data_IF_894363992091
#
_entry.id   IF_894363992091
#
_cell.length_a   1.000
_cell.length_b   1.000
_cell.length_c   1.000
_cell.angle_alpha   90.00
_cell.angle_beta   90.00
_cell.angle_gamma   90.00
#
_symmetry.space_group_name_H-M   'P 1'
#
loop_
_entity.id
_entity.type
_entity.pdbx_description
1 polymer ?
#
# COMPACT_ATOMS: atom_id res chain seq x y z
N UNK A 1 -4.37 -2.26 6.71
CA UNK A 1 -5.45 -1.54 7.05
C UNK A 1 -5.42 -1.32 8.59
N UNK A 2 -4.91 -1.76 9.44
CA UNK A 2 -4.92 -1.80 11.01
C UNK A 2 -3.60 -0.54 11.28
N UNK A 3 -2.65 -0.35 10.09
CA UNK A 3 -1.65 0.61 10.38
C UNK A 3 -2.28 1.78 10.24
N UNK A 4 -3.04 2.01 9.19
CA UNK A 4 -3.13 3.26 8.39
C UNK A 4 -4.31 4.08 9.13
N UNK A 5 -5.34 2.72 9.67
CA UNK A 5 -6.08 3.27 11.00
C UNK A 5 -5.36 3.65 12.18
N UNK A 6 -4.47 3.08 12.78
CA UNK A 6 -3.92 3.61 13.96
C UNK A 6 -3.15 4.99 13.85
N UNK A 7 -2.53 5.17 12.41
CA UNK A 7 -1.36 6.07 12.17
C UNK A 7 -2.67 7.75 11.63
N UNK A 8 -4.05 7.48 11.12
CA UNK A 8 -4.79 8.43 10.43
C UNK A 8 -5.91 8.06 10.89
N UNK A 9 -6.36 7.38 11.61
CA UNK A 9 -8.05 6.87 11.89
C UNK A 9 -8.61 6.56 11.26
N UNK A 10 -8.13 6.12 9.92
CA UNK A 10 -9.10 5.84 8.22
C UNK A 10 -9.65 4.42 8.54
N UNK A 11 -10.64 3.97 7.80
CA UNK A 11 -11.34 2.82 8.32
C UNK A 11 -11.40 2.21 6.49
N UNK A 12 -11.75 1.26 6.63
CA UNK A 12 -12.02 -0.07 4.87
C UNK A 12 -12.62 -0.60 4.72
N UNK A 13 -13.87 -0.07 4.17
CA UNK A 13 -15.40 -0.98 4.05
C UNK A 13 -15.60 -1.31 3.01
N UNK A 14 -15.28 -3.09 2.91
CA UNK A 14 -15.30 -3.90 2.05
C UNK A 14 -17.12 -3.13 0.87
N UNK A 15 -16.53 -3.15 -0.25
CA UNK A 15 -17.36 -3.22 -1.17
C UNK A 15 -17.94 -4.18 -2.23
N UNK A 16 -19.36 -5.08 -2.32
CA UNK A 16 -19.56 -5.96 -3.12
C UNK A 16 -20.72 -5.31 -4.44
N UNK A 17 -20.61 -4.09 -4.28
CA UNK A 17 -21.60 -3.84 -5.61
C UNK A 17 -21.07 -3.04 -6.26
N UNK A 18 -19.45 -2.45 -5.94
CA UNK A 18 -19.01 -2.00 -7.60
C UNK A 18 -18.08 -2.91 -8.30
N UNK A 19 -18.90 -2.83 -9.79
CA UNK A 19 -18.66 -3.28 -10.78
C UNK A 19 -16.59 -3.50 -10.52
N UNK A 20 -16.23 -4.63 -10.60
CA UNK A 20 -14.50 -5.72 -10.76
C UNK A 20 -14.44 -5.90 -12.38
N UNK A 21 -13.24 -5.25 -12.45
CA UNK A 21 -12.38 -5.47 -13.82
C UNK A 21 -11.92 -6.99 -13.78
N UNK A 22 -11.75 -7.71 -12.70
CA UNK A 22 -11.36 -9.08 -12.69
C UNK A 22 -11.87 -9.38 -11.20
N UNK A 23 -12.38 -11.31 -11.49
CA UNK A 23 -13.00 -11.85 -10.10
C UNK A 23 -12.59 -11.66 -8.49
N UNK A 24 -11.04 -11.80 -9.20
CA UNK A 24 -9.88 -11.44 -7.56
C UNK A 24 -9.50 -10.29 -7.32
N UNK A 25 -10.26 -9.26 -7.83
CA UNK A 25 -9.89 -7.69 -7.41
C UNK A 25 -10.81 -8.04 -6.16
N UNK A 26 -10.16 -7.05 -5.17
CA UNK A 26 -11.11 -6.49 -3.85
C UNK A 26 -11.85 -5.16 -3.83
N UNK A 27 -12.77 -4.65 -3.41
CA UNK A 27 -12.90 -2.92 -3.03
C UNK A 27 -13.64 -2.91 -2.08
N UNK A 28 -12.91 -1.40 -1.84
CA UNK A 28 -12.95 -0.85 -0.52
C UNK A 28 -13.28 0.57 -0.55
N UNK A 29 -14.46 0.65 0.21
CA UNK A 29 -14.17 2.46 0.45
C UNK A 29 -14.36 2.73 1.69
N UNK A 30 -13.04 3.52 1.59
CA UNK A 30 -12.12 4.42 2.56
C UNK A 30 -12.55 5.58 3.16
N UNK A 31 -12.50 5.46 4.12
CA UNK A 31 -13.62 6.62 5.55
C UNK A 31 -12.60 7.57 6.28
N UNK A 32 -12.42 8.39 6.15
CA UNK A 32 -12.02 9.31 7.76
C UNK A 32 -12.93 9.16 8.99
N UNK A 33 -11.96 9.74 9.69
CA UNK A 33 -12.17 9.28 10.84
C UNK A 33 -13.98 9.64 11.56
N UNK A 34 -14.22 10.98 10.38
CA UNK A 34 -15.68 10.87 11.08
C UNK A 34 -16.77 10.22 10.01
N UNK A 35 -16.05 9.57 9.58
CA UNK A 35 -17.22 8.58 8.65
C UNK A 35 -17.38 9.12 7.18
N UNK A 36 -16.57 10.51 7.03
CA UNK A 36 -16.59 10.71 5.31
C UNK A 36 -15.43 9.81 4.42
N UNK A 37 -16.54 9.24 3.23
CA UNK A 37 -15.47 9.04 2.58
C UNK A 37 -14.52 9.50 1.48
N UNK A 38 -13.43 9.53 1.85
CA UNK A 38 -12.19 9.48 0.67
C UNK A 38 -11.52 8.98 -0.40
N UNK A 39 -12.60 7.90 -0.55
CA UNK A 39 -12.50 7.22 -2.04
C UNK A 39 -12.77 5.98 -1.90
N UNK A 40 -13.00 5.47 -3.32
CA UNK A 40 -12.92 3.82 -3.39
C UNK A 40 -11.73 3.36 -3.64
N UNK A 41 -10.82 2.23 -3.02
CA UNK A 41 -9.42 1.26 -3.17
C UNK A 41 -9.94 -0.21 -3.82
N UNK A 42 -9.24 -0.07 -5.05
CA UNK A 42 -9.70 -1.48 -5.63
C UNK A 42 -8.31 -2.23 -5.07
N UNK A 43 -7.76 -3.21 -4.76
CA UNK A 43 -6.62 -4.13 -4.73
C UNK A 43 -6.70 -5.40 -5.45
N UNK A 44 -5.57 -5.59 -6.37
CA UNK A 44 -5.12 -6.38 -7.13
C UNK A 44 -4.17 -7.18 -6.71
N UNK A 45 -4.12 -8.28 -6.08
CA UNK A 45 -3.11 -9.02 -5.05
C UNK A 45 -2.14 -9.83 -6.43
N UNK A 46 -2.54 -10.80 -6.85
CA UNK A 46 -2.30 -11.52 -7.05
C UNK A 46 -1.92 -12.00 -9.16
N UNK A 47 -0.37 -12.38 -9.43
CA UNK A 47 -0.56 -12.44 -10.56
C UNK A 47 -0.94 -13.25 -11.53
N UNK A 48 -1.38 -12.68 -13.07
CA UNK A 48 -2.29 -13.55 -14.08
C UNK A 48 -0.98 -13.25 -15.29
N UNK A 49 -1.52 -13.70 -16.11
CA UNK A 49 -0.95 -13.78 -17.30
C UNK A 49 -0.93 -12.27 -18.23
N UNK A 50 -2.31 -12.04 -17.84
CA UNK A 50 -2.56 -9.89 -18.55
C UNK A 50 -1.92 -8.90 -17.74
N UNK A 51 -1.61 -9.12 -16.34
CA UNK A 51 -0.26 -8.15 -15.79
C UNK A 51 0.69 -8.37 -16.42
N UNK A 52 1.62 -6.83 -16.03
CA UNK A 52 3.09 -6.58 -16.05
C UNK A 52 3.40 -6.94 -14.92
N UNK A 53 4.85 -7.48 -14.94
CA UNK A 53 5.74 -7.25 -13.62
C UNK A 53 5.67 -6.25 -12.92
N UNK A 54 6.02 -6.32 -11.64
CA UNK A 54 6.20 -5.79 -10.56
C UNK A 54 5.03 -4.64 -9.99
N UNK A 55 4.78 -3.84 -9.17
CA UNK A 55 3.60 -3.62 -8.31
C UNK A 55 3.65 -2.29 -8.99
N UNK A 56 2.28 -1.25 -8.68
CA UNK A 56 2.13 0.08 -8.76
C UNK A 56 1.02 0.37 -8.20
N UNK A 57 0.55 1.67 -8.19
CA UNK A 57 -0.62 2.56 -7.65
C UNK A 57 -0.75 3.39 -9.36
N UNK A 58 -2.38 3.36 -9.07
CA UNK A 58 -2.66 4.36 -10.43
C UNK A 58 -4.25 4.61 -10.05
N UNK A 59 -4.52 5.77 -10.29
CA UNK A 59 -5.87 6.67 -10.06
C UNK A 59 -6.60 6.25 -11.23
N UNK A 60 -7.78 5.99 -11.13
CA UNK A 60 -8.96 6.02 -12.15
C UNK A 60 -9.12 6.62 -12.46
N UNK A 61 -9.67 7.41 -10.81
CA UNK A 61 -10.04 8.47 -11.12
C UNK A 61 -9.35 9.62 -9.91
N UNK A 62 -9.05 10.83 -10.47
CA UNK A 62 -8.16 11.69 -9.72
C UNK A 62 -9.44 12.58 -8.37
N UNK A 63 -9.07 13.28 -7.34
CA UNK A 63 -9.70 14.03 -6.53
C UNK A 63 -9.89 15.11 -7.68
N UNK A 64 -11.11 15.95 -7.55
CA UNK A 64 -11.54 16.87 -8.25
C UNK A 64 -12.67 17.58 -7.73
N UNK A 65 -12.28 19.13 -7.78
CA UNK A 65 -13.71 19.87 -7.69
C UNK A 65 -14.29 20.89 -8.10
N UNK A 66 -15.12 20.84 -8.45
CA UNK A 66 -15.64 21.58 -9.55
C UNK A 66 -17.00 22.34 -9.47
N UNK A 67 -16.99 23.72 -9.34
CA UNK A 67 -17.97 24.67 -8.91
C UNK A 67 -18.71 23.85 -7.41
N UNK A 68 -17.62 23.76 -6.14
CA UNK A 68 -17.83 22.93 -5.13
C UNK A 68 -18.50 21.98 -5.05
N UNK A 69 -18.77 21.31 -6.13
CA UNK A 69 -19.25 19.84 -5.88
C UNK A 69 -17.56 19.00 -5.84
N UNK A 70 -17.45 17.86 -4.68
CA UNK A 70 -15.77 16.93 -4.85
C UNK A 70 -16.45 16.01 -5.80
N UNK A 71 -15.54 15.27 -6.33
CA UNK A 71 -15.46 14.05 -6.57
C UNK A 71 -14.53 12.88 -6.16
N UNK A 72 -14.33 11.89 -5.27
CA UNK A 72 -13.54 11.40 -4.67
C UNK A 72 -12.59 10.57 -5.44
N UNK A 73 -11.63 9.95 -5.54
CA UNK A 73 -10.63 9.58 -5.89
C UNK A 73 -10.68 8.26 -5.96
N UNK A 74 -10.80 6.94 -7.41
CA UNK A 74 -10.61 5.66 -7.79
C UNK A 74 -9.55 5.59 -7.43
N UNK A 75 -8.76 4.79 -6.35
CA UNK A 75 -7.02 4.45 -6.24
C UNK A 75 -7.37 2.83 -6.60
N UNK A 76 -6.25 2.41 -7.74
CA UNK A 76 -6.26 0.97 -8.04
C UNK A 76 -4.38 0.76 -7.47
N UNK A 77 -4.43 -0.61 -6.45
CA UNK A 77 -3.08 -1.06 -6.28
C UNK A 77 -2.97 -2.38 -6.77
N UNK A 78 -1.82 -2.32 -7.02
CA UNK A 78 -1.71 -3.73 -8.20
C UNK A 78 -0.37 -4.08 -7.70
N UNK A 79 -0.63 -5.62 -7.26
CA UNK A 79 0.93 -6.52 -7.29
C UNK A 79 0.89 -7.87 -7.81
N UNK A 80 1.68 -8.33 -7.74
CA UNK A 80 2.10 -9.77 -8.15
C UNK A 80 2.62 -11.16 -7.52
N UNK A 81 1.61 -10.77 -6.56
CA UNK A 81 2.30 -12.19 -5.23
C UNK A 81 2.29 -13.39 -6.06
N UNK A 82 2.19 -14.19 -5.38
CA UNK A 82 1.79 -15.57 -5.94
C UNK A 82 1.02 -15.86 -5.23
N UNK A 83 -0.07 -16.68 -5.97
CA UNK A 83 -1.24 -16.65 -5.57
C UNK A 83 -1.05 -18.59 -4.61
N UNK A 84 -2.03 -18.87 -4.04
CA UNK A 84 -2.15 -19.82 -3.21
C UNK A 84 -2.19 -21.11 -3.83
N UNK A 85 -1.17 -22.20 -3.09
CA UNK A 85 -0.71 -23.38 -3.82
C UNK A 85 -1.69 -24.20 -3.35
N UNK A 86 -2.84 -25.18 -3.63
CA UNK A 86 -3.11 -26.01 -3.15
C UNK A 86 -4.72 -25.48 -1.61
N UNK A 87 -4.47 -26.18 -0.69
CA UNK A 87 -4.48 -25.51 0.10
C UNK A 87 -4.13 -24.61 1.05
N UNK A 88 -2.85 -24.22 0.91
CA UNK A 88 -1.72 -23.63 1.55
C UNK A 88 -1.86 -21.88 1.38
N UNK A 89 -1.93 -21.12 2.41
CA UNK A 89 -2.30 -19.46 2.73
C UNK A 89 -0.86 -19.34 1.80
N UNK A 90 -1.63 -17.89 1.25
CA UNK A 90 -0.37 -16.90 0.69
C UNK A 90 0.05 -16.22 1.56
N UNK A 91 1.54 -16.80 1.60
CA UNK A 91 2.99 -16.26 2.57
C UNK A 91 3.68 -15.48 1.75
N UNK A 92 3.67 -14.28 1.98
CA UNK A 92 4.43 -12.80 1.57
C UNK A 92 5.97 -13.13 1.63
N UNK A 93 6.86 -13.06 1.00
CA UNK A 93 8.01 -12.32 0.93
C UNK A 93 8.50 -11.44 2.09
N UNK A 94 9.34 -10.82 2.43
CA UNK A 94 9.50 -10.14 3.29
C UNK A 94 9.55 -8.97 1.92
N UNK A 95 10.30 -8.47 1.12
CA UNK A 95 9.90 -7.43 -0.38
C UNK A 95 8.68 -7.61 -0.61
N UNK A 96 7.97 -8.86 -0.70
CA UNK A 96 6.62 -8.48 -0.68
C UNK A 96 5.75 -7.80 0.04
N UNK A 97 6.00 -7.66 1.36
CA UNK A 97 5.56 -7.40 2.38
C UNK A 97 6.02 -5.52 2.16
N UNK A 98 7.30 -5.36 2.22
CA UNK A 98 7.55 -3.89 2.05
C UNK A 98 6.91 -2.93 0.59
N UNK A 99 7.09 -4.22 -0.16
CA UNK A 99 6.40 -3.48 -1.31
C UNK A 99 4.84 -3.46 -1.29
N UNK A 100 3.84 -3.96 -0.55
CA UNK A 100 2.78 -3.89 -0.18
C UNK A 100 2.69 -2.85 0.64
N UNK A 101 3.46 -2.03 1.98
CA UNK A 101 3.00 -1.05 2.43
C UNK A 101 3.84 0.51 1.57
N UNK A 102 4.90 0.16 0.87
CA UNK A 102 4.95 0.61 -0.37
C UNK A 102 3.98 1.83 -1.30
N UNK A 103 3.40 0.37 -1.91
CA UNK A 103 2.23 1.01 -3.24
C UNK A 103 0.94 1.61 -2.25
N UNK A 104 1.00 1.14 -1.29
CA UNK A 104 -0.27 1.76 -0.29
C UNK A 104 0.48 3.01 0.38
N UNK A 105 1.51 3.63 0.75
CA UNK A 105 1.85 4.76 0.80
C UNK A 105 1.66 5.78 -0.78
N UNK A 106 1.24 5.05 -1.80
CA UNK A 106 0.80 5.90 -2.61
C UNK A 106 -0.52 6.23 -2.73
N UNK A 107 -1.30 4.89 -2.43
CA UNK A 107 -2.21 4.91 -2.09
C UNK A 107 -2.78 5.54 -1.29
N UNK A 108 -2.41 6.23 0.03
CA UNK A 108 -2.93 6.96 1.58
C UNK A 108 -2.66 8.74 0.65
N UNK A 109 -1.71 8.98 -0.23
CA UNK A 109 -1.42 10.25 -1.10
C UNK A 109 -2.30 10.30 -1.93
N UNK A 110 -2.94 9.31 -2.66
CA UNK A 110 -3.80 9.61 -3.36
C UNK A 110 -5.42 10.27 -2.57
N UNK A 111 -5.36 9.12 -1.38
CA UNK A 111 -6.99 9.54 -0.78
C UNK A 111 -6.41 10.98 -0.36
N UNK A 112 -5.61 11.02 0.40
CA UNK A 112 -5.49 12.56 1.48
C UNK A 112 -4.83 13.83 0.39
N UNK A 113 -5.19 13.44 -1.00
CA UNK A 113 -5.01 14.72 -1.71
C UNK A 113 -6.54 15.57 -1.93
N UNK A 114 -6.21 16.43 -1.78
CA UNK A 114 -6.95 17.69 -1.75
C UNK A 114 -6.55 19.45 -2.11
N UNK A 115 -7.56 19.86 -2.92
CA UNK A 115 -7.38 20.91 -4.04
C UNK A 115 -8.24 21.69 -4.28
N UNK A 116 -8.42 23.18 -4.40
CA UNK A 116 -9.65 23.65 -5.08
C UNK A 116 -8.90 23.76 -6.76
N UNK A 117 -7.77 23.48 -6.99
CA UNK A 117 -7.42 23.77 -8.47
C UNK A 117 -7.34 22.14 -9.08
N UNK A 118 -8.07 21.68 -9.58
CA UNK A 118 -7.38 20.51 -10.47
C UNK A 118 -6.00 20.20 -10.99
N UNK A 119 -5.77 21.17 -11.47
CA UNK A 119 -4.51 21.43 -12.26
C UNK A 119 -3.07 21.06 -11.46
N UNK A 120 -3.51 20.85 -9.89
CA UNK A 120 -2.16 21.33 -8.73
C UNK A 120 -2.53 20.16 -8.13
N UNK A 121 -3.73 19.62 -7.81
CA UNK A 121 -4.45 18.85 -6.84
C UNK A 121 -3.84 17.35 -7.26
N UNK A 122 -3.51 16.62 -6.27
CA UNK A 122 -2.76 15.54 -6.39
C UNK A 122 -1.35 15.56 -7.20
N UNK A 123 -0.71 16.81 -7.95
CA UNK A 123 0.24 16.85 -8.72
C UNK A 123 1.60 16.71 -7.83
N UNK A 124 2.60 15.69 -8.09
CA UNK A 124 3.97 15.63 -6.88
C UNK A 124 5.03 16.23 -7.82
N UNK A 125 5.85 16.42 -8.02
CA UNK A 125 6.68 16.76 -8.30
C UNK A 125 7.87 15.00 -8.66
N UNK A 126 8.29 14.64 -9.97
CA UNK A 126 8.70 13.38 -9.96
C UNK A 126 9.80 12.98 -8.63
N UNK A 127 10.76 13.91 -8.28
CA UNK A 127 11.70 13.65 -7.22
C UNK A 127 11.24 13.82 -5.81
N UNK A 128 9.89 14.02 -5.94
CA UNK A 128 9.15 13.70 -4.60
C UNK A 128 8.46 12.37 -4.29
N UNK A 129 7.79 11.79 -5.45
CA UNK A 129 6.84 10.69 -5.72
C UNK A 129 6.67 9.92 -4.87
N UNK A 130 7.72 9.68 -4.88
CA UNK A 130 8.33 8.26 -3.63
C UNK A 130 8.54 8.84 -2.43
N UNK A 131 8.21 10.00 -1.66
CA UNK A 131 7.99 10.09 -0.44
C UNK A 131 7.09 9.36 0.47
N UNK A 132 5.97 9.76 -0.18
CA UNK A 132 5.25 8.89 0.74
C UNK A 132 5.21 6.71 0.41
N UNK A 133 5.22 6.87 -0.55
CA UNK A 133 5.45 5.56 -0.28
C UNK A 133 6.89 4.59 0.49
N UNK A 134 8.07 5.09 0.37
CA UNK A 134 9.33 4.91 1.16
C UNK A 134 8.85 5.25 2.55
N UNK A 135 8.11 6.67 2.93
CA UNK A 135 7.81 6.71 4.25
C UNK A 135 7.39 5.65 5.01
N UNK A 136 6.31 5.19 4.13
CA UNK A 136 5.36 3.91 4.58
C UNK A 136 6.10 2.46 4.53
N UNK A 137 7.16 2.61 4.14
CA UNK A 137 7.97 1.35 4.15
C UNK A 137 8.64 1.18 5.40
N UNK A 138 8.92 1.84 6.30
CA UNK A 138 9.28 2.61 7.52
C UNK A 138 8.51 1.85 8.54
N UNK A 139 6.85 1.87 8.23
CA UNK A 139 6.47 1.00 9.50
C UNK A 139 6.46 -0.65 9.04
N UNK A 140 6.61 -1.37 8.00
CA UNK A 140 6.54 -3.01 7.79
C UNK A 140 8.30 -3.49 8.77
N UNK A 141 8.92 -2.73 9.11
CA UNK A 141 10.31 -2.94 10.46
C UNK A 141 9.85 -2.78 11.33
N UNK A 142 8.72 -1.96 11.87
CA UNK A 142 8.66 -1.52 13.23
C UNK A 142 8.41 -2.87 14.19
N UNK A 143 8.90 -2.75 15.17
CA UNK A 143 8.68 -4.04 16.28
C UNK A 143 7.30 -4.00 16.48
N UNK A 144 6.76 -3.15 16.55
CA UNK A 144 5.00 -3.15 17.19
C UNK A 144 4.70 -3.34 16.05
N UNK A 145 4.46 -2.81 14.63
CA UNK A 145 4.23 -3.13 13.72
C UNK A 145 3.85 -4.80 13.20
N UNK A 146 5.27 -5.01 13.25
CA UNK A 146 5.25 -6.43 13.03
C UNK A 146 4.72 -7.66 14.33
N UNK A 147 4.39 -7.20 15.10
CA UNK A 147 3.91 -8.16 16.32
C UNK A 147 2.14 -8.09 15.83
N UNK A 148 2.25 -7.07 14.78
CA UNK A 148 0.33 -6.78 14.76
C UNK A 148 0.15 -7.73 13.43
N UNK A 149 0.79 -8.28 12.54
CA UNK A 149 0.97 -8.85 11.20
C UNK A 149 1.79 -10.05 11.33
N UNK A 150 3.23 -10.16 11.33
CA UNK A 150 3.88 -11.28 11.51
C UNK A 150 3.49 -12.27 12.09
N UNK A 151 2.63 -12.95 11.97
CA UNK A 151 2.45 -14.21 12.69
C UNK A 151 2.13 -15.66 12.43
N UNK A 152 2.95 -16.61 12.71
CA UNK A 152 2.82 -17.70 12.46
C UNK A 152 1.12 -18.69 11.83
N UNK A 153 1.48 -18.90 10.77
CA UNK A 153 0.07 -19.07 9.76
C UNK A 153 -0.70 -20.11 10.53
N UNK A 154 -0.30 -20.88 11.17
CA UNK A 154 -0.99 -22.45 12.13
C UNK A 154 -0.93 -22.32 13.49
N UNK A 155 -0.23 -21.73 14.07
CA UNK A 155 0.26 -21.08 15.71
C UNK A 155 -0.28 -19.69 16.58
N UNK A 156 -0.70 -19.03 15.30
CA UNK A 156 -0.95 -17.41 15.70
C UNK A 156 0.29 -16.66 16.32
N UNK A 157 1.29 -17.49 16.63
CA UNK A 157 2.54 -16.85 17.48
C UNK A 157 3.07 -15.68 16.94
N UNK A 158 3.47 -14.58 17.47
CA UNK A 158 4.21 -13.32 16.93
C UNK A 158 5.62 -14.07 16.49
N UNK A 159 6.20 -13.32 15.44
CA UNK A 159 7.67 -13.17 15.16
C UNK A 159 8.26 -13.11 16.07
N UNK A 160 9.47 -13.89 16.56
CA UNK A 160 10.22 -13.88 17.69
C UNK A 160 11.06 -12.65 17.64
N UNK A 161 11.38 -11.79 18.83
CA UNK A 161 12.30 -10.50 18.58
C UNK A 161 13.59 -10.88 18.20
N UNK A 162 14.26 -12.21 18.06
CA UNK A 162 15.34 -12.53 17.37
C UNK A 162 15.54 -12.37 15.96
N UNK A 163 14.15 -12.67 15.80
CA UNK A 163 13.95 -12.68 13.90
C UNK A 163 13.54 -10.90 14.13
N UNK A 164 12.90 -10.32 14.40
CA UNK A 164 12.98 -8.67 14.51
C UNK A 164 14.14 -8.00 14.23
N UNK A 165 14.89 -8.77 15.48
CA UNK A 165 16.15 -8.04 15.22
C UNK A 165 16.95 -7.94 13.93
N UNK A 166 17.14 -9.11 13.25
CA UNK A 166 17.94 -10.01 12.07
C UNK A 166 17.35 -8.85 11.66
N UNK A 167 15.72 -8.83 11.17
CA UNK A 167 15.13 -7.54 9.93
C UNK A 167 15.66 -6.60 10.12
N UNK A 168 15.77 -5.80 11.01
CA UNK A 168 16.31 -4.88 11.15
C UNK A 168 17.89 -4.33 10.78
N UNK A 169 18.77 -5.38 11.37
CA UNK A 169 20.61 -5.78 10.78
C UNK A 169 20.37 -5.57 9.22
N UNK A 170 19.57 -6.82 8.88
CA UNK A 170 19.70 -6.61 7.50
C UNK A 170 19.55 -5.24 6.58
N UNK A 171 18.71 -4.53 7.14
CA UNK A 171 18.26 -3.53 6.33
C UNK A 171 19.58 -2.52 6.59
N UNK A 172 20.47 -2.59 7.25
CA UNK A 172 21.87 -1.78 7.22
C UNK A 172 22.72 -2.56 6.14
N UNK A 173 22.37 -3.74 6.08
CA UNK A 173 23.37 -4.40 5.33
C UNK A 173 23.96 -4.19 4.17
N UNK A 174 25.28 -3.70 3.83
CA UNK A 174 25.61 -2.85 2.04
C UNK A 174 25.08 -1.38 1.39
N UNK A 175 24.07 -0.85 2.42
CA UNK A 175 23.61 0.53 2.25
C UNK A 175 24.55 1.27 1.80
N UNK A 176 25.85 1.43 2.15
CA UNK A 176 27.12 2.05 1.63
C UNK A 176 27.41 1.58 0.01
N UNK A 177 27.16 0.37 -0.76
CA UNK A 177 27.49 0.62 -1.83
C UNK A 177 26.31 0.70 -2.38
N UNK A 178 25.00 0.38 -1.64
CA UNK A 178 23.97 0.48 -2.86
C UNK A 178 23.72 1.95 -2.90
N UNK A 179 23.68 3.39 -2.05
CA UNK A 179 23.78 4.07 -2.19
C UNK A 179 25.13 4.96 -3.22
N UNK A 180 26.28 4.25 -3.44
CA UNK A 180 26.95 4.79 -4.17
C UNK A 180 26.33 4.64 -6.02
N UNK A 181 26.30 3.13 -5.70
CA UNK A 181 25.55 2.61 -6.78
C UNK A 181 24.58 3.17 -7.64
N UNK A 182 23.94 3.76 -7.14
CA UNK A 182 22.54 4.22 -7.41
C UNK A 182 22.73 5.76 -7.62
N UNK A 183 23.78 7.03 -7.29
CA UNK A 183 24.54 8.10 -7.24
C UNK A 183 25.31 7.76 -9.02
N UNK A 184 25.83 6.68 -8.88
CA UNK A 184 26.86 6.97 -9.77
C UNK A 184 26.15 6.52 -11.59
N UNK A 185 24.33 6.78 -11.55
CA UNK A 185 23.91 6.42 -12.39
C UNK A 185 23.59 7.59 -12.91
#
# INVERSE_FOLDING_TARGET
FAVANKLYGITMHKRTDIPLYHPQVETYEVKDVDGTSLGILYLDYYTRASKSAGAWMTEFRHYTKVNGQEEMPLVSVVYNFSPAVGDAPVLLSWDDTETMFHEFGHALHGFFTRGDYQRIAGTIPHDMVELPSQVMENWASEPEVLKMYAKHYQTGETMPDALIQKIQESGHFNQGFATVEYVEI
#
